data_IF_384289844162
#
_entry.id   IF_384289844162
#
_cell.length_a   1.000
_cell.length_b   1.000
_cell.length_c   1.000
_cell.angle_alpha   90.00
_cell.angle_beta   90.00
_cell.angle_gamma   90.00
#
_symmetry.space_group_name_H-M   'P 1'
#
loop_
_entity.id
_entity.type
_entity.pdbx_description
1 polymer ?
#
# COMPACT_ATOMS: atom_id res chain seq x y z
N UNK A 1 10.25 11.63 -14.65
CA UNK A 1 9.32 11.19 -14.24
C UNK A 1 8.91 9.91 -13.98
N UNK A 2 8.74 9.54 -15.24
CA UNK A 2 8.65 7.65 -15.44
C UNK A 2 9.18 6.95 -14.51
N UNK A 3 10.69 7.03 -14.43
CA UNK A 3 11.64 6.26 -14.22
C UNK A 3 11.05 6.29 -12.24
N UNK A 4 10.91 8.03 -12.01
CA UNK A 4 10.61 7.56 -10.50
C UNK A 4 9.23 6.52 -9.93
N UNK A 5 8.65 7.06 -10.97
CA UNK A 5 7.52 6.07 -10.83
C UNK A 5 7.68 4.59 -10.55
N UNK A 6 8.01 4.12 -11.51
CA UNK A 6 8.69 2.92 -11.91
C UNK A 6 9.10 2.09 -10.09
N UNK A 7 10.51 3.28 -9.85
CA UNK A 7 11.32 2.98 -8.40
C UNK A 7 10.15 3.11 -7.25
N UNK A 8 9.14 3.76 -7.47
CA UNK A 8 8.04 3.79 -6.55
C UNK A 8 6.95 3.26 -6.37
N UNK A 9 6.77 2.22 -7.46
CA UNK A 9 6.00 1.22 -7.50
C UNK A 9 6.38 0.02 -7.55
N UNK A 10 7.54 -0.23 -7.63
CA UNK A 10 8.76 -1.55 -7.78
C UNK A 10 9.03 -1.69 -6.20
N UNK A 11 9.26 -0.66 -5.76
CA UNK A 11 9.84 -0.42 -4.04
C UNK A 11 8.44 -0.71 -2.73
N UNK A 12 8.29 1.02 -2.65
CA UNK A 12 7.36 1.12 -1.79
C UNK A 12 5.75 0.64 -1.90
N UNK A 13 5.82 0.38 -3.05
CA UNK A 13 4.29 -0.04 -3.70
C UNK A 13 3.04 1.06 -3.85
N UNK A 14 3.46 2.41 -3.51
CA UNK A 14 2.65 3.40 -3.50
C UNK A 14 2.93 4.86 -4.15
N UNK A 15 2.23 6.01 -5.29
CA UNK A 15 2.57 6.58 -6.06
C UNK A 15 2.57 7.84 -5.49
N UNK A 16 3.91 8.35 -5.32
CA UNK A 16 4.45 9.86 -5.13
C UNK A 16 3.07 10.55 -5.74
N UNK A 17 3.43 11.99 -5.30
CA UNK A 17 2.21 12.87 -5.82
C UNK A 17 2.25 14.85 -5.38
N UNK A 18 1.70 15.67 -5.61
CA UNK A 18 1.82 16.59 -5.44
C UNK A 18 2.04 16.98 -3.95
N UNK A 19 0.87 16.30 -2.95
CA UNK A 19 0.49 15.89 -1.58
C UNK A 19 2.14 15.57 -1.09
N UNK A 20 2.44 14.30 -1.58
CA UNK A 20 3.30 13.27 -1.18
C UNK A 20 4.29 13.44 -2.33
N UNK A 21 5.75 14.26 -2.23
CA UNK A 21 6.45 14.11 -3.42
C UNK A 21 7.56 13.36 -2.94
N UNK A 22 7.81 12.51 -4.20
CA UNK A 22 9.35 11.56 -3.56
C UNK A 22 10.40 12.00 -2.95
N UNK A 23 10.90 11.18 -2.12
CA UNK A 23 12.02 11.62 -1.65
C UNK A 23 13.50 12.05 -2.52
N UNK A 24 13.84 13.28 -2.33
CA UNK A 24 14.93 13.56 -3.20
C UNK A 24 15.95 12.96 -3.50
N UNK A 25 16.68 12.15 -2.38
CA UNK A 25 17.93 11.01 -2.48
C UNK A 25 17.08 9.96 -3.72
N UNK A 26 16.06 9.39 -3.69
CA UNK A 26 15.69 8.78 -4.97
C UNK A 26 15.39 9.29 -6.20
N UNK A 27 14.98 10.40 -6.59
CA UNK A 27 14.73 11.52 -7.67
C UNK A 27 16.06 12.08 -7.71
N UNK A 28 17.55 12.07 -7.17
CA UNK A 28 18.69 12.56 -7.61
C UNK A 28 19.25 11.28 -7.97
N UNK A 29 19.45 10.21 -7.65
CA UNK A 29 19.77 9.18 -7.86
C UNK A 29 19.26 8.64 -9.64
N UNK A 30 17.84 8.44 -9.16
CA UNK A 30 17.39 8.00 -10.91
C UNK A 30 17.99 9.51 -12.02
N UNK A 31 17.69 10.61 -11.41
CA UNK A 31 18.00 11.77 -12.42
C UNK A 31 19.50 11.33 -12.93
N UNK A 32 20.60 11.42 -12.27
CA UNK A 32 22.04 11.33 -11.99
C UNK A 32 22.29 10.15 -13.64
N UNK A 33 21.67 8.54 -13.39
CA UNK A 33 21.32 7.21 -13.96
C UNK A 33 21.16 8.03 -15.32
N UNK A 34 20.05 8.85 -15.53
CA UNK A 34 19.51 9.86 -16.61
C UNK A 34 20.00 10.43 -17.43
N UNK A 35 21.08 10.51 -16.93
CA UNK A 35 22.07 12.39 -17.10
C UNK A 35 20.79 13.31 -16.83
N UNK A 36 20.34 13.61 -16.58
CA UNK A 36 19.34 14.71 -16.49
C UNK A 36 19.28 15.56 -14.90
N UNK A 37 19.04 16.77 -14.91
CA UNK A 37 18.83 17.58 -13.62
C UNK A 37 17.81 17.27 -12.64
N UNK A 38 18.21 17.20 -10.90
CA UNK A 38 17.49 16.44 -10.60
C UNK A 38 15.71 17.34 -10.02
N UNK A 39 15.53 18.36 -10.51
CA UNK A 39 14.60 19.16 -10.26
C UNK A 39 13.15 19.54 -11.40
N UNK A 40 13.77 18.37 -11.78
CA UNK A 40 12.91 18.19 -13.48
C UNK A 40 11.38 17.78 -12.50
N UNK A 41 11.51 17.06 -11.19
CA UNK A 41 9.94 16.09 -11.05
C UNK A 41 9.02 17.54 -10.61
N UNK A 42 8.91 19.03 -10.33
CA UNK A 42 7.95 19.61 -9.91
C UNK A 42 7.32 19.86 -11.17
N UNK A 43 7.73 19.87 -12.29
CA UNK A 43 7.51 20.06 -14.01
C UNK A 43 6.62 18.22 -14.18
N UNK A 44 7.27 17.80 -14.13
CA UNK A 44 6.73 16.68 -14.47
C UNK A 44 5.40 16.20 -13.62
N UNK A 45 5.59 16.33 -12.55
CA UNK A 45 4.36 16.19 -11.44
C UNK A 45 3.10 17.08 -11.70
N UNK A 46 3.17 18.16 -12.74
CA UNK A 46 2.07 19.38 -13.08
C UNK A 46 1.38 18.88 -14.30
N UNK A 47 1.67 17.82 -14.97
CA UNK A 47 1.71 17.87 -16.55
C UNK A 47 0.39 16.26 -16.17
N UNK A 48 -0.82 16.59 -15.81
CA UNK A 48 -1.60 15.46 -15.07
C UNK A 48 -2.12 14.58 -16.45
N UNK A 49 -2.07 14.80 -17.42
CA UNK A 49 -2.01 13.47 -18.13
C UNK A 49 -1.01 13.02 -18.94
N UNK A 50 -0.36 13.28 -18.87
CA UNK A 50 1.01 12.71 -19.19
C UNK A 50 1.12 11.69 -18.43
N UNK A 51 1.14 11.97 -16.77
CA UNK A 51 1.49 10.73 -15.78
C UNK A 51 0.47 9.77 -15.52
N UNK A 52 -0.85 10.06 -15.92
CA UNK A 52 -1.94 9.49 -16.20
C UNK A 52 -1.83 8.27 -17.27
N UNK A 53 -1.40 8.42 -18.58
CA UNK A 53 -0.98 7.44 -19.26
C UNK A 53 0.47 6.62 -18.34
N UNK A 54 1.62 6.91 -18.48
CA UNK A 54 2.51 6.51 -17.67
C UNK A 54 2.16 5.72 -16.40
N UNK A 55 0.86 6.17 -15.74
CA UNK A 55 0.55 5.30 -14.34
C UNK A 55 -0.20 3.96 -15.29
N UNK A 56 -0.65 4.21 -16.14
CA UNK A 56 -1.70 3.24 -17.20
C UNK A 56 -0.67 2.26 -17.23
N UNK A 57 0.60 2.84 -18.23
CA UNK A 57 1.42 1.68 -18.63
C UNK A 57 2.50 0.64 -17.92
N UNK A 58 3.01 1.53 -16.13
CA UNK A 58 3.15 0.83 -15.23
C UNK A 58 2.64 -0.08 -14.65
N UNK A 59 1.22 0.32 -14.38
CA UNK A 59 0.58 -0.86 -13.73
C UNK A 59 0.41 -2.16 -14.76
N UNK A 60 -0.06 -2.12 -16.19
CA UNK A 60 0.04 -2.99 -16.88
C UNK A 60 1.38 -3.86 -17.09
N UNK A 61 2.32 -3.04 -16.98
CA UNK A 61 4.13 -3.93 -17.06
C UNK A 61 4.45 -4.57 -15.84
N UNK A 62 3.88 -3.67 -14.63
CA UNK A 62 4.14 -4.43 -13.45
C UNK A 62 3.49 -5.52 -12.80
N UNK A 63 1.74 -5.64 -13.85
CA UNK A 63 0.80 -6.23 -13.60
C UNK A 63 0.38 -6.13 -12.11
N UNK A 64 0.33 -4.75 -11.67
CA UNK A 64 -0.30 -3.98 -10.37
C UNK A 64 -1.86 -4.04 -10.54
N UNK A 65 -2.44 -4.31 -9.74
CA UNK A 65 -3.87 -3.81 -9.50
C UNK A 65 -4.07 -2.90 -8.35
N UNK A 66 -5.57 -1.87 -8.51
CA UNK A 66 -5.90 -1.24 -7.32
C UNK A 66 -6.54 -2.00 -6.53
N UNK A 67 -6.07 -1.51 -4.91
CA UNK A 67 -6.69 -2.06 -3.87
C UNK A 67 -8.47 -1.72 -3.89
N UNK A 68 -8.83 -3.01 -4.01
CA UNK A 68 -10.90 -3.36 -4.75
C UNK A 68 -11.08 -3.66 -3.16
N UNK A 69 -12.56 -3.55 -2.90
CA UNK A 69 -13.65 -3.97 -2.06
C UNK A 69 -13.46 -5.29 -1.68
N UNK A 70 -12.83 -6.47 -2.93
CA UNK A 70 -13.15 -7.81 -3.05
C UNK A 70 -11.82 -7.76 -2.60
N UNK A 71 -10.63 -7.25 -2.80
CA UNK A 71 -9.56 -7.21 -2.02
C UNK A 71 -9.25 -6.93 -0.59
N UNK A 72 -10.11 -6.07 -0.17
CA UNK A 72 -10.08 -5.49 0.98
C UNK A 72 -10.51 -6.89 2.07
N UNK A 73 -11.69 -7.79 1.59
CA UNK A 73 -12.24 -9.10 2.22
C UNK A 73 -11.16 -9.82 2.20
N UNK A 74 -10.06 -10.40 0.83
CA UNK A 74 -9.15 -11.39 0.67
C UNK A 74 -7.81 -10.63 2.32
N UNK A 75 -7.56 -9.75 2.04
CA UNK A 75 -6.96 -9.10 2.75
C UNK A 75 -7.30 -8.88 4.41
N UNK A 76 -8.83 -8.56 5.05
CA UNK A 76 -9.40 -8.79 5.65
C UNK A 76 -8.40 -10.68 6.67
N UNK A 77 -9.28 -11.53 5.42
CA UNK A 77 -9.42 -12.75 6.04
C UNK A 77 -7.86 -13.13 6.22
N UNK A 78 -6.67 -13.06 5.95
CA UNK A 78 -5.61 -13.21 5.55
C UNK A 78 -5.35 -12.57 6.96
N UNK A 79 -5.31 -11.12 7.35
CA UNK A 79 -5.11 -10.94 8.48
C UNK A 79 -5.71 -11.14 9.92
N UNK A 80 -6.99 -11.62 9.78
CA UNK A 80 -7.37 -12.63 11.26
C UNK A 80 -7.38 -12.96 12.21
N UNK A 81 -6.29 -14.26 11.31
CA UNK A 81 -5.31 -15.07 12.38
C UNK A 81 -4.53 -14.42 13.02
N UNK A 82 -3.38 -13.55 12.22
CA UNK A 82 -2.47 -12.53 13.15
C UNK A 82 -3.06 -11.73 14.31
N UNK A 83 -4.39 -10.70 13.97
CA UNK A 83 -4.65 -10.00 14.55
C UNK A 83 -5.53 -10.63 16.21
N UNK A 84 -5.55 -12.19 15.63
CA UNK A 84 -6.37 -12.72 17.40
C UNK A 84 -4.90 -12.94 17.93
N UNK A 85 -3.91 -13.08 18.06
CA UNK A 85 -2.27 -13.23 18.40
C UNK A 85 -1.72 -12.19 18.94
N UNK A 86 -1.77 -10.79 18.30
CA UNK A 86 -1.13 -9.51 18.90
C UNK A 86 -2.63 -8.68 18.42
N UNK A 87 -2.24 -7.59 20.07
CA UNK A 87 -2.91 -6.44 19.11
C UNK A 87 -1.59 -5.01 18.79
N UNK A 88 -0.49 -5.52 18.68
CA UNK A 88 -0.28 -4.28 18.00
C UNK A 88 0.24 -4.03 17.00
N UNK A 89 -0.26 -2.96 16.82
CA UNK A 89 -1.25 -2.47 15.41
C UNK A 89 0.04 -2.40 14.33
N UNK A 90 1.35 -2.27 14.79
CA UNK A 90 2.25 -2.16 13.39
C UNK A 90 2.43 -3.38 12.89
N UNK A 91 3.05 -4.39 13.57
CA UNK A 91 2.94 -5.58 13.08
C UNK A 91 1.79 -6.23 12.19
N UNK A 92 0.33 -5.51 12.10
CA UNK A 92 -0.90 -5.86 11.12
C UNK A 92 -0.37 -5.08 9.75
N UNK A 93 0.33 -3.85 10.12
CA UNK A 93 0.12 -2.68 9.48
C UNK A 93 0.92 -3.45 8.17
N UNK A 94 2.39 -3.91 8.91
CA UNK A 94 3.76 -4.74 8.00
C UNK A 94 3.19 -6.35 7.47
N UNK A 95 2.53 -6.98 8.33
CA UNK A 95 1.55 -7.91 7.60
C UNK A 95 0.88 -7.65 5.85
N UNK A 96 0.03 -6.58 6.42
CA UNK A 96 -1.30 -6.06 5.81
C UNK A 96 0.08 -5.76 4.24
N UNK A 97 0.95 -4.62 4.47
CA UNK A 97 1.60 -4.22 3.06
C UNK A 97 2.57 -5.02 2.48
N UNK A 98 2.92 -6.18 2.71
CA UNK A 98 3.29 -7.61 2.87
C UNK A 98 2.66 -8.08 1.79
N UNK A 99 0.95 -8.40 2.69
CA UNK A 99 0.60 -9.58 1.60
C UNK A 99 -0.05 -8.39 0.74
N UNK A 100 -0.15 -6.75 0.50
CA UNK A 100 -0.82 -6.27 -0.82
C UNK A 100 0.49 -6.28 -1.87
N UNK A 101 2.01 -6.14 -1.26
CA UNK A 101 3.07 -6.31 -2.68
C UNK A 101 3.25 -8.31 -2.59
N UNK A 102 2.90 -8.88 -2.12
CA UNK A 102 2.92 -9.96 -2.44
C UNK A 102 1.57 -10.86 -3.66
N UNK A 103 0.74 -9.56 -3.40
CA UNK A 103 -0.23 -10.09 -4.37
C UNK A 103 -0.66 -9.00 -5.47
N UNK A 104 0.65 -7.91 -5.87
CA UNK A 104 0.94 -7.14 -6.91
C UNK A 104 -0.66 -5.98 -6.92
N UNK A 105 -1.00 -5.40 -5.58
CA UNK A 105 -1.78 -4.67 -4.82
C UNK A 105 -1.44 -3.05 -5.00
N UNK A 106 -1.32 -2.46 -5.60
CA UNK A 106 -1.28 -0.63 -5.02
C UNK A 106 -1.52 -0.81 -3.80
N UNK A 107 -0.86 -0.18 -3.20
CA UNK A 107 -1.09 0.18 -1.95
C UNK A 107 -2.46 1.22 -1.60
N UNK A 108 -3.23 1.10 -0.50
CA UNK A 108 -4.39 1.86 -0.96
C UNK A 108 -3.62 3.26 -0.24
N UNK A 109 -4.82 4.28 0.08
CA UNK A 109 -4.46 5.28 1.03
C UNK A 109 -4.55 5.01 2.36
N UNK A 110 -3.24 6.03 3.38
CA UNK A 110 -3.35 5.65 4.66
C UNK A 110 -4.62 4.99 5.64
N UNK A 111 -5.48 5.70 5.03
CA UNK A 111 -6.99 5.82 5.95
C UNK A 111 -7.63 4.49 5.29
N UNK A 112 -7.15 4.17 4.34
CA UNK A 112 -7.90 3.19 3.68
C UNK A 112 -6.96 2.02 4.58
N UNK A 113 -5.81 1.79 4.95
CA UNK A 113 -4.78 0.90 5.23
C UNK A 113 -5.40 0.66 7.15
N UNK A 114 -5.53 2.06 7.66
CA UNK A 114 -5.92 2.11 9.48
C UNK A 114 -7.11 1.51 9.08
N UNK A 115 -8.06 1.75 8.85
CA UNK A 115 -9.69 1.83 8.31
C UNK A 115 -9.82 -0.22 8.05
N UNK A 116 -9.43 -0.18 7.17
CA UNK A 116 -9.04 -2.10 7.08
C UNK A 116 -7.91 -2.72 8.36
N UNK A 117 -7.19 -2.31 8.65
CA UNK A 117 -6.94 -2.71 10.49
C UNK A 117 -7.21 -2.71 11.41
N UNK A 118 -7.85 -1.53 11.55
CA UNK A 118 -9.29 -1.54 12.35
C UNK A 118 -10.61 -2.50 12.58
N UNK A 119 -10.65 -2.64 11.53
CA UNK A 119 -11.94 -3.46 11.17
C UNK A 119 -11.59 -5.13 11.17
N UNK A 120 -10.33 -5.65 10.81
CA UNK A 120 -10.04 -6.93 11.02
C UNK A 120 -9.76 -7.23 13.01
N UNK A 121 -8.80 -5.72 13.34
CA UNK A 121 -8.80 -5.72 14.98
C UNK A 121 -10.24 -6.28 15.19
N UNK A 122 -11.47 -5.28 15.26
CA UNK A 122 -12.00 -5.30 15.95
C UNK A 122 -13.30 -7.02 15.30
N UNK A 123 -12.85 -7.65 14.28
CA UNK A 123 -13.65 -8.75 13.99
C UNK A 123 -12.70 -9.85 14.79
N UNK A 124 -11.15 -9.98 14.69
CA UNK A 124 -10.82 -10.28 15.88
C UNK A 124 -10.83 -10.75 17.31
N UNK A 125 -11.34 -9.48 17.97
CA UNK A 125 -11.26 -9.08 19.32
C UNK A 125 -12.54 -10.10 19.40
N UNK A 126 -13.57 -9.61 18.55
CA UNK A 126 -15.17 -10.76 18.65
C UNK A 126 -14.76 -12.16 18.67
N UNK A 127 -14.05 -12.60 17.92
CA UNK A 127 -13.84 -14.01 17.81
C UNK A 127 -12.94 -14.26 19.21
N UNK A 128 -12.00 -13.61 19.56
CA UNK A 128 -11.12 -13.91 20.94
C UNK A 128 -12.02 -14.29 22.13
N UNK A 129 -13.14 -13.21 22.11
CA UNK A 129 -14.34 -12.78 23.24
C UNK A 129 -15.17 -14.17 23.29
N UNK A 130 -15.42 -14.64 21.89
CA UNK A 130 -16.66 -15.67 21.72
C UNK A 130 -15.78 -16.92 22.05
N UNK A 131 -14.39 -17.17 21.81
CA UNK A 131 -13.67 -18.26 21.94
C UNK A 131 -13.83 -18.69 23.77
N UNK A 132 -13.54 -17.24 24.36
CA UNK A 132 -13.03 -17.28 25.60
C UNK A 132 -14.21 -17.35 26.72
N UNK A 133 -15.58 -16.94 26.53
CA UNK A 133 -16.89 -17.21 27.33
C UNK A 133 -17.62 -18.30 26.61
N UNK A 134 -17.48 -18.96 25.64
CA UNK A 134 -18.10 -20.32 25.40
C UNK A 134 -17.77 -21.34 26.16
N UNK A 135 -17.21 -21.52 27.43
CA UNK A 135 -16.71 -22.55 28.45
C UNK A 135 -17.84 -21.96 29.52
N UNK A 136 -18.19 -20.74 29.72
CA UNK A 136 -18.94 -19.78 30.82
C UNK A 136 -20.49 -20.19 30.35
N UNK A 137 -20.62 -20.33 29.26
CA UNK A 137 -22.13 -20.71 28.76
C UNK A 137 -22.83 -22.19 29.00
N UNK A 138 -22.20 -22.80 29.34
CA UNK A 138 -22.39 -24.22 30.18
C UNK A 138 -22.77 -24.65 31.38
#
# INVERSE_FOLDING_TARGET
>A
GFAVLLCYLRGPGFIPDKSSAPHNGVVSRVASRLKLQPDLWPEYASREQTRWEHLTELYRYLELSPFSRSMQKDCIRHLHPYAMRTDKGFMLAEEMLSWLHNNNVIFPSVEVIERTLAEVVTLANRSVFSTLTAQLEK
#
